data_IF_873344391268
#
_entry.id   IF_873344391268
#
_cell.length_a   1.000
_cell.length_b   1.000
_cell.length_c   1.000
_cell.angle_alpha   90.00
_cell.angle_beta   90.00
_cell.angle_gamma   90.00
#
_symmetry.space_group_name_H-M   'P 1'
#
loop_
_entity.id
_entity.type
_entity.pdbx_description
1 polymer ?
#
# COMPACT_ATOMS: atom_id res chain seq x y z
N UNK A 1 -1.81 -2.88 12.63
CA UNK A 1 -2.43 -1.76 12.66
C UNK A 1 -1.49 -0.65 12.23
N UNK A 2 -1.03 0.53 12.86
CA UNK A 2 -0.06 1.30 12.81
C UNK A 2 0.28 1.89 11.16
N UNK A 3 1.40 0.11 11.45
CA UNK A 3 2.15 0.50 9.91
C UNK A 3 1.65 0.75 8.78
N UNK A 4 0.20 0.04 8.67
CA UNK A 4 -0.34 0.06 7.28
C UNK A 4 -0.83 1.19 7.18
N UNK A 5 -1.64 1.64 8.55
CA UNK A 5 -2.27 3.30 7.88
C UNK A 5 -1.15 4.64 7.90
N UNK A 6 -0.55 4.27 8.23
CA UNK A 6 0.68 5.06 7.92
C UNK A 6 1.24 5.26 6.33
N UNK A 7 1.59 3.72 5.61
CA UNK A 7 1.91 2.91 4.78
C UNK A 7 0.66 3.44 3.33
N UNK A 8 -0.29 3.53 3.88
CA UNK A 8 -1.90 4.10 2.70
C UNK A 8 -1.72 5.92 3.01
N UNK A 9 -1.35 6.04 4.01
CA UNK A 9 -1.28 7.38 4.04
C UNK A 9 -0.09 7.99 3.73
N UNK A 10 1.01 7.71 3.35
CA UNK A 10 2.49 8.31 2.51
C UNK A 10 2.04 7.91 0.67
N UNK A 11 1.65 6.46 0.62
CA UNK A 11 1.15 6.35 -0.61
C UNK A 11 0.60 7.55 -1.40
N UNK A 12 -0.85 7.71 -0.61
CA UNK A 12 -2.03 8.88 -0.98
C UNK A 12 -1.43 10.32 -0.95
N UNK A 13 -0.86 10.24 -0.37
CA UNK A 13 0.06 11.83 -0.50
C UNK A 13 1.34 12.50 -1.29
N UNK A 14 2.13 11.25 -1.99
CA UNK A 14 2.71 11.60 -2.69
C UNK A 14 2.04 10.97 -4.35
N UNK A 15 1.65 11.90 -4.90
CA UNK A 15 1.13 11.85 -6.21
C UNK A 15 -0.20 10.88 -6.78
N UNK A 16 -0.51 10.50 -5.46
CA UNK A 16 -1.96 9.71 -5.11
C UNK A 16 -1.86 8.55 -4.96
N UNK A 17 -3.22 7.64 -4.57
CA UNK A 17 -2.76 6.24 -4.03
C UNK A 17 -2.54 5.55 -5.40
N UNK A 18 -1.66 5.24 -5.49
CA UNK A 18 -1.38 4.14 -6.57
C UNK A 18 -0.24 3.37 -6.19
N UNK A 19 -0.43 2.92 -4.83
CA UNK A 19 1.04 2.13 -4.82
C UNK A 19 2.34 1.88 -4.84
N UNK A 20 2.59 3.61 -5.52
CA UNK A 20 3.97 3.76 -6.13
C UNK A 20 5.42 3.77 -4.78
N UNK A 21 5.14 3.68 -3.58
CA UNK A 21 5.89 3.80 -2.58
C UNK A 21 5.96 2.33 -2.06
N UNK A 22 5.52 1.62 -2.59
CA UNK A 22 5.74 -0.25 -2.75
C UNK A 22 6.84 -0.37 -3.47
N UNK A 23 7.24 0.65 -4.37
CA UNK A 23 8.28 -0.14 -5.71
C UNK A 23 9.68 0.77 -4.94
N UNK A 24 10.31 -0.89 -4.82
CA UNK A 24 11.48 -0.88 -4.07
C UNK A 24 12.71 -0.23 -5.27
N UNK A 25 14.12 0.05 -4.97
CA UNK A 25 14.96 0.22 -6.26
C UNK A 25 15.69 -0.81 -7.24
N UNK A 26 15.16 -0.03 -8.19
CA UNK A 26 15.77 -1.63 -9.78
C UNK A 26 16.40 -0.11 -10.91
N UNK A 27 16.74 -1.00 -11.63
CA UNK A 27 17.64 -0.20 -13.03
C UNK A 27 16.12 0.76 -13.52
N UNK A 28 16.29 2.00 -13.36
CA UNK A 28 15.10 2.82 -13.69
C UNK A 28 14.10 3.04 -12.80
N UNK A 29 14.26 2.63 -11.58
CA UNK A 29 13.39 3.20 -10.49
C UNK A 29 14.22 3.54 -9.41
N UNK A 30 13.89 5.00 -8.81
CA UNK A 30 14.98 5.25 -7.27
C UNK A 30 13.17 5.45 -6.72
N UNK A 31 13.59 4.59 -5.78
CA UNK A 31 11.94 3.89 -4.74
C UNK A 31 12.13 5.18 -3.80
N UNK A 32 10.64 5.58 -3.47
CA UNK A 32 10.02 6.95 -2.35
C UNK A 32 10.45 5.96 -0.96
N UNK A 33 10.64 4.78 -0.84
CA UNK A 33 11.60 4.63 0.38
C UNK A 33 12.87 5.45 0.83
N UNK A 34 13.58 5.88 0.13
CA UNK A 34 14.83 6.72 0.04
C UNK A 34 14.52 7.76 0.81
N UNK A 35 13.46 8.56 0.65
CA UNK A 35 12.77 10.00 0.55
C UNK A 35 13.15 9.90 2.54
N UNK A 36 13.28 11.23 2.92
CA UNK A 36 13.49 11.58 4.34
C UNK A 36 11.93 11.60 4.85
N UNK A 37 10.68 11.51 4.46
CA UNK A 37 9.48 11.29 4.52
C UNK A 37 9.13 9.61 4.81
N UNK A 38 9.87 8.55 4.05
CA UNK A 38 9.43 7.43 4.10
C UNK A 38 10.45 7.15 4.79
N UNK A 39 11.85 7.37 6.03
CA UNK A 39 12.21 7.48 7.05
C UNK A 39 11.56 5.92 7.98
N UNK A 40 11.73 5.02 8.01
CA UNK A 40 11.87 3.80 9.06
C UNK A 40 10.21 3.37 8.73
N UNK A 41 9.74 3.83 7.65
CA UNK A 41 8.24 3.19 6.96
C UNK A 41 8.56 1.28 7.31
N UNK A 42 7.71 0.36 7.27
CA UNK A 42 7.48 -0.53 7.53
C UNK A 42 6.12 -1.33 6.76
N UNK A 43 6.50 -2.53 7.01
CA UNK A 43 4.71 -3.40 6.65
C UNK A 43 4.94 -3.07 5.04
N UNK A 44 5.94 -3.30 4.31
CA UNK A 44 6.16 -4.06 3.08
C UNK A 44 5.75 -5.31 3.14
N UNK A 45 6.78 -5.98 3.63
CA UNK A 45 6.67 -7.84 3.65
C UNK A 45 4.63 -8.01 4.17
N UNK A 46 3.91 -7.60 4.85
CA UNK A 46 2.87 -7.55 5.86
C UNK A 46 2.03 -7.42 3.73
N UNK A 47 2.46 -6.43 2.98
CA UNK A 47 1.78 -5.99 1.42
C UNK A 47 2.20 -7.20 0.65
N UNK A 48 2.86 -7.90 1.24
CA UNK A 48 3.68 -8.64 0.07
C UNK A 48 2.70 -10.13 0.50
N UNK A 49 2.59 -10.55 1.50
CA UNK A 49 1.96 -11.44 1.97
C UNK A 49 0.52 -11.46 1.60
N UNK A 50 -0.25 -10.23 1.77
CA UNK A 50 -1.22 -10.11 1.11
C UNK A 50 -1.68 -10.56 0.01
N UNK A 51 -0.61 -9.79 -1.15
CA UNK A 51 -1.08 -9.78 -2.23
C UNK A 51 -0.36 -10.92 -3.01
N UNK A 52 0.46 -11.98 -1.88
CA UNK A 52 0.78 -13.26 -2.48
C UNK A 52 -0.45 -13.91 -2.42
N UNK A 53 -1.15 -13.52 -1.34
CA UNK A 53 -3.11 -14.64 -0.93
C UNK A 53 -3.77 -14.25 -1.87
N UNK A 54 -3.58 -13.15 -2.08
CA UNK A 54 -4.65 -12.68 -2.86
C UNK A 54 -5.08 -12.82 -4.55
N UNK A 55 -3.60 -12.94 -5.01
CA UNK A 55 -2.81 -13.49 -6.20
C UNK A 55 -3.18 -15.01 -6.68
N UNK A 56 -3.50 -15.56 -5.58
CA UNK A 56 -3.39 -17.38 -5.45
C UNK A 56 -4.93 -17.26 -5.38
N UNK A 57 -5.69 -16.66 -5.20
CA UNK A 57 -7.32 -16.87 -5.18
C UNK A 57 -7.81 -16.22 -6.71
N UNK A 58 -7.25 -14.72 -6.80
CA UNK A 58 -7.58 -13.87 -8.06
C UNK A 58 -6.64 -13.55 -8.83
N UNK A 59 -5.71 -13.94 -9.78
CA UNK A 59 -4.78 -13.58 -10.27
C UNK A 59 -4.76 -12.41 -11.27
N UNK A 60 -4.10 -11.34 -10.78
CA UNK A 60 -4.07 -10.00 -11.99
C UNK A 60 -5.30 -9.05 -11.34
N UNK A 61 -5.82 -9.70 -10.80
CA UNK A 61 -7.57 -8.81 -10.21
C UNK A 61 -7.20 -7.92 -9.38
N UNK A 62 -6.54 -7.48 -8.62
CA UNK A 62 -6.51 -7.20 -7.18
C UNK A 62 -5.37 -6.04 -7.15
N UNK A 63 -5.18 -5.02 -7.59
CA UNK A 63 -4.17 -3.38 -7.39
C UNK A 63 -3.82 -3.66 -5.95
N UNK A 64 -2.16 -3.92 -5.71
CA UNK A 64 -1.94 -3.50 -4.51
C UNK A 64 -1.82 -2.06 -4.10
N UNK A 65 -2.49 -0.89 -4.66
CA UNK A 65 -3.08 0.08 -4.28
C UNK A 65 -4.56 -0.10 -2.98
N UNK A 66 -5.45 -1.08 -4.15
CA UNK A 66 -6.42 -1.10 -3.18
C UNK A 66 -6.11 -2.10 -2.15
N UNK A 67 -4.99 -2.94 -2.05
CA UNK A 67 -4.92 -3.61 -0.89
C UNK A 67 -4.45 -2.57 0.32
N UNK A 68 -3.10 -1.78 -0.30
CA UNK A 68 -2.93 -0.43 1.00
C UNK A 68 -4.56 0.39 1.76
N UNK A 69 -5.59 0.56 0.58
CA UNK A 69 -6.49 0.97 1.23
C UNK A 69 -7.40 0.15 2.32
N UNK A 70 -7.60 -0.79 1.53
CA UNK A 70 -8.50 -1.99 2.32
C UNK A 70 -7.38 -2.71 3.62
N UNK A 71 -6.14 -2.51 3.98
CA UNK A 71 -5.28 -3.13 5.10
C UNK A 71 -5.57 -1.97 5.98
N UNK A 72 -5.28 -0.82 5.53
CA UNK A 72 -5.88 0.70 6.06
C UNK A 72 -6.81 0.37 7.64
N UNK A 73 -7.93 0.49 6.41
CA UNK A 73 -9.70 0.31 6.76
C UNK A 73 -9.35 -0.92 8.01
N UNK A 74 -8.77 -1.99 7.45
CA UNK A 74 -8.82 -3.13 8.43
C UNK A 74 -8.15 -2.83 10.01
N UNK A 75 -7.08 -2.09 9.72
CA UNK A 75 -6.08 -1.77 11.03
C UNK A 75 -6.51 -0.92 11.92
N UNK A 76 -8.19 0.07 11.38
CA UNK A 76 -8.66 0.83 11.83
C UNK A 76 -9.60 -0.10 13.18
N UNK A 77 -10.18 -0.71 11.81
CA UNK A 77 -11.36 -1.84 12.36
C UNK A 77 -11.04 -2.53 13.69
N UNK A 78 -9.99 -3.28 13.46
CA UNK A 78 -9.46 -4.61 14.25
C UNK A 78 -8.75 -3.83 16.00
N UNK A 79 -8.64 -2.19 15.85
CA UNK A 79 -8.09 -1.90 17.04
C UNK A 79 -9.19 -1.27 17.60
N UNK A 80 -10.45 -1.57 17.31
CA UNK A 80 -11.99 -0.89 17.94
C UNK A 80 -12.17 0.64 17.04
N UNK A 81 -11.49 1.34 16.32
CA UNK A 81 -11.86 2.60 15.46
C UNK A 81 -13.22 2.46 14.54
N UNK A 82 -13.81 3.01 14.05
CA UNK A 82 -15.00 2.96 13.01
C UNK A 82 -14.34 2.03 11.87
N UNK A 83 -15.63 1.85 11.34
CA UNK A 83 -15.44 0.78 10.01
C UNK A 83 -16.28 1.78 9.12
N UNK A 84 -15.84 1.65 7.66
CA UNK A 84 -15.98 2.06 6.30
C UNK A 84 -16.03 1.41 5.40
N UNK A 85 -16.98 1.75 4.33
CA UNK A 85 -16.46 0.97 2.95
C UNK A 85 -15.42 1.69 2.34
N UNK A 86 -14.29 0.62 1.58
CA UNK A 86 -13.45 1.34 0.74
C UNK A 86 -14.15 1.24 -0.47
N UNK A 87 -13.61 2.08 -0.86
CA UNK A 87 -13.52 1.88 -2.84
C UNK A 87 -12.66 1.82 -3.41
N UNK A 88 -12.80 0.75 -4.41
CA UNK A 88 -12.01 0.38 -5.04
C UNK A 88 -12.03 0.55 -6.64
N UNK A 89 -11.27 0.15 -7.28
CA UNK A 89 -10.68 0.43 -8.90
C UNK A 89 -9.21 1.51 -9.10
N UNK A 90 -8.29 1.04 -7.90
CA UNK A 90 -7.31 2.14 -8.12
C UNK A 90 -6.31 1.02 -9.10
N UNK A 91 -5.44 1.84 -9.43
CA UNK A 91 -4.24 0.92 -10.45
C UNK A 91 -2.97 1.17 -10.11
N UNK A 92 -1.96 0.37 -10.20
CA UNK A 92 -0.87 0.73 -9.41
C UNK A 92 -0.19 1.01 -10.49
N UNK A 93 0.96 2.27 -10.01
CA UNK A 93 1.51 2.86 -10.94
C UNK A 93 3.38 1.97 -11.49
N UNK A 94 3.53 2.50 -12.25
CA UNK A 94 5.27 1.82 -12.55
C UNK A 94 6.21 2.68 -12.25
N UNK A 95 5.63 3.66 -12.06
CA UNK A 95 7.14 4.92 -11.71
C UNK A 95 7.03 4.68 -9.82
N UNK A 96 7.91 5.13 -9.58
CA UNK A 96 8.34 5.58 -8.00
C UNK A 96 8.49 7.06 -8.20
N UNK A 97 7.83 7.70 -7.15
CA UNK A 97 7.31 9.24 -7.46
C UNK A 97 8.59 10.38 -6.59
#
# INVERSE_FOLDING_TARGET
GAKLIRLHFHDCFVNGCDGSVLLEDAPGIVSELNSPGNQGIQGLEIVDAIKADVERECPGIVSCADILAQASKDSVDVQGGPSWRVLYGRRDSRIAN
#
